data_IF_946400727603
#
_entry.id   IF_946400727603
#
_cell.length_a   1.000
_cell.length_b   1.000
_cell.length_c   1.000
_cell.angle_alpha   90.00
_cell.angle_beta   90.00
_cell.angle_gamma   90.00
#
_symmetry.space_group_name_H-M   'P 1'
#
loop_
_entity.id
_entity.type
_entity.pdbx_description
1 polymer ?
#
# COMPACT_ATOMS: atom_id res chain seq x y z
N UNK A 1 28.28 8.91 -8.13
CA UNK A 1 27.78 9.44 -9.10
C UNK A 1 26.35 8.18 -9.44
N UNK A 2 26.18 7.13 -9.42
CA UNK A 2 25.46 6.35 -9.68
C UNK A 2 24.04 6.28 -9.63
N UNK A 3 24.23 6.48 -8.31
CA UNK A 3 22.80 6.69 -7.11
C UNK A 3 21.69 8.17 -8.04
N UNK A 4 22.61 8.75 -8.26
CA UNK A 4 22.38 10.33 -8.77
C UNK A 4 21.78 10.17 -10.06
N UNK A 5 22.40 9.28 -10.88
CA UNK A 5 22.27 8.90 -12.64
C UNK A 5 20.96 8.11 -12.36
N UNK A 6 20.68 7.27 -11.72
CA UNK A 6 19.88 6.28 -11.85
C UNK A 6 18.45 7.29 -11.84
N UNK A 7 18.33 8.07 -10.75
CA UNK A 7 17.29 8.90 -9.81
C UNK A 7 16.66 9.70 -11.08
N UNK A 8 17.67 10.49 -12.05
CA UNK A 8 17.18 11.51 -12.81
C UNK A 8 17.13 10.53 -14.45
N UNK A 9 17.39 9.14 -14.42
CA UNK A 9 17.30 8.67 -15.54
C UNK A 9 15.66 7.80 -15.71
N UNK A 10 15.33 7.38 -14.30
CA UNK A 10 13.97 7.62 -14.01
C UNK A 10 13.02 8.27 -13.70
N UNK A 11 13.34 9.55 -13.73
CA UNK A 11 12.32 10.50 -12.92
C UNK A 11 12.06 10.25 -11.50
N UNK A 12 12.70 9.50 -10.80
CA UNK A 12 12.51 9.01 -9.48
C UNK A 12 11.98 10.41 -8.45
N UNK A 13 10.93 10.59 -7.75
CA UNK A 13 11.18 11.82 -6.81
C UNK A 13 12.28 11.71 -6.19
N UNK A 14 13.14 12.99 -5.99
CA UNK A 14 14.55 13.07 -5.11
C UNK A 14 14.32 12.22 -3.36
N UNK A 15 12.97 13.32 -3.31
CA UNK A 15 12.91 12.40 -1.64
C UNK A 15 12.56 10.75 -1.53
N UNK A 16 12.81 10.18 -2.57
CA UNK A 16 12.72 8.79 -2.23
C UNK A 16 13.74 8.16 -1.35
N UNK A 17 15.01 9.27 -1.39
CA UNK A 17 16.08 9.24 -0.72
C UNK A 17 15.72 8.91 1.26
N UNK A 18 14.65 9.84 1.27
CA UNK A 18 14.30 10.00 2.65
C UNK A 18 13.58 8.48 3.24
N UNK A 19 13.60 7.79 2.28
CA UNK A 19 12.87 6.63 2.46
C UNK A 19 13.34 5.60 3.96
N UNK A 20 13.28 5.25 4.73
CA UNK A 20 13.87 4.30 5.66
C UNK A 20 14.32 3.33 5.34
N UNK A 21 13.77 2.80 3.47
CA UNK A 21 14.55 1.70 3.52
C UNK A 21 15.81 1.95 2.76
N UNK A 22 15.61 3.13 2.05
CA UNK A 22 17.05 3.46 1.31
C UNK A 22 18.24 3.39 1.43
N UNK A 23 18.55 3.84 2.80
CA UNK A 23 19.86 3.50 3.48
C UNK A 23 20.33 1.81 3.58
N UNK A 24 19.54 1.68 4.14
CA UNK A 24 18.70 0.03 4.22
C UNK A 24 19.39 -1.07 2.90
N UNK A 25 18.50 -0.60 2.48
CA UNK A 25 19.23 -1.37 1.03
C UNK A 25 20.12 -0.90 0.17
N UNK A 26 21.00 0.22 0.57
CA UNK A 26 22.60 0.48 0.11
C UNK A 26 23.44 0.02 0.89
N UNK A 27 22.97 -0.34 2.48
CA UNK A 27 24.06 -0.97 3.26
C UNK A 27 24.02 -2.41 3.11
N UNK A 28 23.25 -2.82 2.89
CA UNK A 28 22.99 -4.20 2.38
C UNK A 28 23.58 -5.25 0.99
N UNK A 29 23.56 -4.29 -0.06
CA UNK A 29 24.00 -4.14 -1.07
C UNK A 29 25.85 -3.90 -1.11
N UNK A 30 25.79 -2.91 -0.53
CA UNK A 30 27.48 -2.64 -0.03
C UNK A 30 28.19 -4.21 0.86
N UNK A 31 27.37 -4.51 1.56
CA UNK A 31 28.10 -5.72 2.28
C UNK A 31 28.09 -6.90 1.75
N UNK A 32 27.12 -7.07 0.31
CA UNK A 32 27.26 -8.06 -0.20
C UNK A 32 28.54 -8.08 -1.31
N UNK A 33 29.19 -6.92 -1.27
CA UNK A 33 30.21 -6.38 -2.23
C UNK A 33 29.88 -6.74 -3.96
N UNK A 34 31.00 -6.59 -4.69
CA UNK A 34 31.13 -6.23 -5.96
C UNK A 34 30.99 -8.10 -6.65
N UNK A 35 29.77 -7.81 -7.41
CA UNK A 35 29.52 -9.25 -8.46
C UNK A 35 27.85 -9.16 -7.86
N UNK A 36 27.26 -8.54 -6.74
CA UNK A 36 26.08 -8.57 -6.41
C UNK A 36 25.28 -8.60 -8.12
N UNK A 37 24.19 -9.37 -8.42
CA UNK A 37 22.90 -9.20 -9.33
C UNK A 37 21.56 -8.58 -8.53
N UNK A 38 21.37 -7.52 -9.13
CA UNK A 38 20.12 -6.72 -8.85
C UNK A 38 19.05 -7.26 -9.00
N UNK A 39 17.96 -7.52 -8.51
CA UNK A 39 16.95 -8.22 -9.13
C UNK A 39 16.53 -8.07 -10.02
N UNK A 40 15.66 -8.70 -11.66
CA UNK A 40 15.27 -8.39 -12.83
C UNK A 40 13.75 -7.59 -12.41
N UNK A 41 13.42 -7.57 -13.59
CA UNK A 41 11.75 -6.09 -13.71
C UNK A 41 10.57 -7.41 -13.12
N UNK A 42 10.54 -9.08 -13.99
CA UNK A 42 10.17 -10.32 -13.44
C UNK A 42 10.62 -10.32 -11.90
N UNK A 43 11.17 -10.34 -11.60
CA UNK A 43 11.37 -10.93 -10.10
C UNK A 43 11.03 -9.97 -8.96
N UNK A 44 11.08 -8.84 -9.42
CA UNK A 44 10.09 -7.54 -8.51
C UNK A 44 8.71 -8.07 -8.86
N UNK A 45 8.29 -7.47 -9.81
CA UNK A 45 6.82 -7.77 -10.02
C UNK A 45 6.06 -8.64 -9.58
N UNK A 46 6.99 -10.42 -9.26
CA UNK A 46 5.93 -11.61 -9.14
C UNK A 46 6.82 -11.97 -7.93
N UNK A 47 7.84 -12.26 -7.48
CA UNK A 47 8.20 -13.35 -6.53
C UNK A 47 8.47 -12.60 -5.59
N UNK A 48 9.15 -11.50 -5.53
CA UNK A 48 9.34 -10.93 -4.63
C UNK A 48 8.16 -9.55 -3.62
N UNK A 49 7.51 -9.31 -4.85
CA UNK A 49 6.41 -8.74 -4.31
C UNK A 49 5.20 -9.54 -3.90
N UNK A 50 5.21 -10.75 -3.68
CA UNK A 50 4.24 -11.77 -3.50
C UNK A 50 4.62 -12.39 -1.98
N UNK A 51 6.31 -12.26 -1.63
CA UNK A 51 7.23 -12.49 -0.51
C UNK A 51 6.79 -11.40 0.55
N UNK A 52 6.65 -10.39 -0.51
CA UNK A 52 6.64 -8.60 0.55
C UNK A 52 4.97 -8.97 1.14
N UNK A 53 4.37 -9.17 0.29
CA UNK A 53 2.62 -9.36 0.60
C UNK A 53 2.26 -10.12 1.77
N UNK A 54 3.47 -11.44 1.45
CA UNK A 54 3.05 -12.27 2.86
C UNK A 54 3.55 -11.76 4.26
N UNK A 55 5.02 -11.14 4.13
CA UNK A 55 5.30 -10.55 5.34
C UNK A 55 4.28 -9.29 5.97
N UNK A 56 4.00 -8.64 4.87
CA UNK A 56 2.79 -7.90 5.60
C UNK A 56 1.25 -8.09 5.78
N UNK A 57 1.03 -9.47 5.63
CA UNK A 57 -0.49 -9.92 5.74
C UNK A 57 0.31 -10.51 7.03
N UNK A 58 0.70 -10.98 7.75
CA UNK A 58 1.70 -11.45 8.70
C UNK A 58 1.26 -10.14 9.81
N UNK A 59 1.98 -9.12 9.50
CA UNK A 59 1.92 -8.01 10.19
C UNK A 59 0.35 -7.81 10.56
N UNK A 60 -0.49 -7.27 9.03
CA UNK A 60 -2.07 -7.41 8.78
C UNK A 60 -2.68 -8.39 10.13
N UNK A 61 -2.79 -10.07 10.25
CA UNK A 61 -3.00 -10.59 10.97
C UNK A 61 -2.55 -10.59 12.38
N UNK A 62 -1.41 -10.05 12.81
CA UNK A 62 -1.19 -9.72 14.03
C UNK A 62 -2.15 -8.85 15.03
N UNK A 63 -2.35 -7.30 14.04
CA UNK A 63 -3.04 -6.75 14.29
C UNK A 63 -4.62 -6.98 14.52
N UNK A 64 -4.99 -8.37 13.79
CA UNK A 64 -6.55 -8.80 13.64
C UNK A 64 -6.78 -9.64 15.14
N UNK A 65 -5.58 -9.92 15.69
CA UNK A 65 -6.19 -10.50 17.21
C UNK A 65 -6.69 -9.70 18.08
N UNK A 66 -5.91 -8.14 18.25
CA UNK A 66 -6.48 -7.60 19.16
C UNK A 66 -7.37 -6.59 18.74
N UNK A 67 -7.92 -6.70 17.45
CA UNK A 67 -9.14 -6.00 16.75
C UNK A 67 -10.43 -6.88 17.38
N UNK A 68 -10.30 -8.09 17.55
CA UNK A 68 -10.92 -8.81 18.22
C UNK A 68 -11.12 -9.16 19.84
N UNK A 69 -10.02 -8.83 20.17
CA UNK A 69 -9.77 -8.98 21.63
C UNK A 69 -10.50 -7.13 21.90
N UNK A 70 -9.85 -6.01 21.48
CA UNK A 70 -9.95 -5.11 21.95
C UNK A 70 -11.08 -3.89 21.33
N UNK A 71 -11.84 -4.66 19.99
CA UNK A 71 -12.74 -3.73 18.95
C UNK A 71 -11.32 -2.74 18.32
N UNK A 72 -12.33 -2.54 17.27
CA UNK A 72 -11.48 -1.47 15.96
C UNK A 72 -12.26 -0.44 15.38
N UNK A 73 -11.80 0.51 14.69
CA UNK A 73 -12.43 0.95 14.01
C UNK A 73 -12.25 0.91 12.33
N UNK A 74 -13.37 0.80 11.67
CA UNK A 74 -13.48 0.61 10.11
C UNK A 74 -13.72 2.16 9.81
N UNK A 75 -12.60 2.13 8.90
CA UNK A 75 -12.73 3.41 7.96
C UNK A 75 -12.95 3.02 6.53
N UNK A 76 -13.82 3.96 6.01
CA UNK A 76 -13.74 3.84 4.65
C UNK A 76 -13.89 4.84 4.05
N UNK A 77 -12.76 5.00 2.54
CA UNK A 77 -13.21 5.98 1.68
C UNK A 77 -12.78 5.89 0.09
N UNK A 78 -13.87 6.91 -0.10
CA UNK A 78 -14.15 6.50 -1.61
C UNK A 78 -12.95 7.69 -2.33
N UNK A 79 -12.53 6.99 -3.50
CA UNK A 79 -11.69 7.71 -4.40
C UNK A 79 -12.23 7.94 -5.83
N UNK A 80 -12.16 8.27 -7.04
CA UNK A 80 -12.34 8.32 -8.31
C UNK A 80 -11.19 8.60 -9.07
N UNK A 81 -10.61 7.61 -9.98
CA UNK A 81 -9.59 7.44 -10.33
C UNK A 81 -9.84 8.58 -11.90
N UNK A 82 -8.43 9.18 -12.65
CA UNK A 82 -8.35 9.60 -13.68
C UNK A 82 -8.96 8.75 -14.89
N UNK A 83 -9.87 7.32 -15.10
CA UNK A 83 -10.25 6.66 -15.77
C UNK A 83 -11.79 6.20 -15.41
N UNK A 84 -12.34 7.07 -14.48
CA UNK A 84 -13.74 6.95 -14.38
C UNK A 84 -13.97 5.88 -13.26
N UNK A 85 -12.98 5.15 -12.89
CA UNK A 85 -13.29 3.57 -11.71
C UNK A 85 -13.69 4.85 -10.05
N UNK A 86 -14.26 4.04 -9.52
CA UNK A 86 -14.83 4.33 -8.41
C UNK A 86 -14.35 2.92 -7.04
N UNK A 87 -13.33 3.47 -6.85
CA UNK A 87 -12.75 2.83 -5.25
C UNK A 87 -12.91 2.71 -4.21
N UNK A 88 -13.32 2.01 -3.14
CA UNK A 88 -13.77 2.30 -1.97
C UNK A 88 -12.38 1.79 -1.29
N UNK A 89 -11.45 2.44 -0.26
CA UNK A 89 -10.39 2.10 0.51
C UNK A 89 -10.73 1.88 1.62
N UNK A 90 -10.80 0.05 2.27
CA UNK A 90 -10.85 -0.33 3.21
C UNK A 90 -9.08 0.25 4.42
N UNK A 91 -9.51 0.85 5.61
CA UNK A 91 -8.92 0.86 6.42
C UNK A 91 -9.58 0.49 8.13
N UNK A 92 -8.43 -0.03 8.80
CA UNK A 92 -8.52 -0.18 10.33
C UNK A 92 -7.86 0.36 11.12
N UNK A 93 -7.95 1.22 12.16
CA UNK A 93 -7.48 1.45 13.18
C UNK A 93 -8.15 1.42 14.14
N UNK A 94 -6.82 1.14 15.13
CA UNK A 94 -6.70 0.33 16.74
C UNK A 94 -5.70 1.11 17.05
N UNK A 95 -5.62 1.26 18.69
CA UNK A 95 -4.67 1.90 19.46
C UNK A 95 -3.08 1.35 19.08
N UNK A 96 -2.89 0.05 18.35
CA UNK A 96 -1.38 0.03 17.72
C UNK A 96 -1.39 1.33 16.60
N UNK A 97 -2.36 1.64 15.50
CA UNK A 97 -2.41 1.91 14.76
C UNK A 97 -3.43 1.29 13.41
N UNK A 98 -3.37 2.24 12.61
CA UNK A 98 -3.78 2.38 11.25
C UNK A 98 -3.33 1.27 10.69
N UNK A 99 -4.13 0.45 9.78
CA UNK A 99 -3.69 -0.77 8.44
C UNK A 99 -4.73 -0.48 7.58
N UNK A 100 -4.59 -1.21 6.49
CA UNK A 100 -4.95 -1.18 5.23
C UNK A 100 -5.37 -2.73 4.95
N UNK A 101 -6.90 -2.39 4.94
CA UNK A 101 -7.46 -4.20 4.40
C UNK A 101 -7.47 -4.39 2.97
N UNK A 102 -8.20 -3.55 2.62
CA UNK A 102 -8.61 -3.82 1.09
C UNK A 102 -8.56 -2.48 0.30
N UNK A 103 -8.96 -2.10 -0.99
CA UNK A 103 -9.27 -1.99 -1.75
C UNK A 103 -11.04 -2.58 -3.19
N UNK A 104 -11.86 -1.77 -3.12
CA UNK A 104 -13.31 -2.62 -3.76
C UNK A 104 -13.30 -1.21 -5.46
N UNK A 105 -13.16 -2.08 -6.35
CA UNK A 105 -13.93 -1.36 -7.54
C UNK A 105 -15.40 -1.59 -7.92
N UNK A 106 -15.83 -0.09 -7.37
CA UNK A 106 -17.53 -0.07 -7.10
C UNK A 106 -18.01 0.76 -8.86
N UNK A 107 -17.32 0.59 -9.30
CA UNK A 107 -17.61 1.21 -10.58
C UNK A 107 -18.18 0.69 -11.52
N UNK A 108 -19.21 -0.47 -11.18
CA UNK A 108 -20.22 -1.22 -11.62
C UNK A 108 -21.19 -1.80 -10.78
N UNK A 109 -21.07 -0.80 -9.40
CA UNK A 109 -22.06 -0.80 -8.08
C UNK A 109 -22.70 0.45 -8.40
N UNK A 110 -24.00 -0.30 -8.50
CA UNK A 110 -25.43 0.66 -9.05
C UNK A 110 -25.90 1.30 -8.04
N UNK A 111 -25.93 0.21 -6.78
CA UNK A 111 -26.43 0.33 -5.74
C UNK A 111 -25.67 0.22 -4.00
N UNK A 112 -25.03 1.59 -4.03
CA UNK A 112 -24.31 1.91 -3.02
C UNK A 112 -24.49 1.70 -1.29
N UNK A 113 -25.89 1.48 -1.98
CA UNK A 113 -26.86 1.53 -0.24
C UNK A 113 -26.68 -0.14 0.15
N UNK A 114 -27.16 -0.78 -0.75
CA UNK A 114 -26.36 -2.54 -0.38
C UNK A 114 -24.99 -2.82 0.29
N UNK A 115 -23.82 -2.07 -0.17
CA UNK A 115 -22.78 -2.07 0.15
C UNK A 115 -22.57 -1.20 0.93
N UNK A 116 -22.93 -0.22 1.14
CA UNK A 116 -23.09 0.75 2.80
C UNK A 116 -23.82 -0.32 3.75
N UNK A 117 -24.77 -0.83 3.69
CA UNK A 117 -25.59 -1.49 4.99
C UNK A 117 -24.50 -2.71 5.16
N UNK A 118 -23.99 -3.62 4.15
CA UNK A 118 -22.89 -4.33 4.52
C UNK A 118 -21.88 -3.99 5.43
N UNK A 119 -21.51 -2.76 5.27
CA UNK A 119 -20.23 -1.82 5.97
C UNK A 119 -20.88 -1.37 7.21
N UNK A 120 -21.49 -0.89 7.64
CA UNK A 120 -22.21 -0.06 8.69
C UNK A 120 -22.62 -1.26 9.50
N UNK A 121 -23.44 -2.39 8.87
CA UNK A 121 -23.72 -3.29 9.35
C UNK A 121 -22.38 -3.87 10.72
N UNK A 122 -21.38 -3.42 10.60
CA UNK A 122 -20.25 -3.96 11.43
C UNK A 122 -19.85 -3.01 12.41
N UNK A 123 -19.50 -3.50 13.80
CA UNK A 123 -19.43 -3.07 14.32
C UNK A 123 -18.10 -2.08 14.59
N UNK A 124 -18.47 -0.54 14.49
CA UNK A 124 -17.43 0.57 14.34
C UNK A 124 -17.45 1.08 15.90
N UNK A 125 -16.37 0.92 16.37
CA UNK A 125 -15.93 2.55 17.35
C UNK A 125 -15.62 3.73 16.71
N UNK A 126 -15.59 4.79 16.78
CA UNK A 126 -15.10 6.12 16.44
C UNK A 126 -13.74 6.49 16.54
N UNK A 127 -13.09 6.87 16.03
CA UNK A 127 -11.61 7.86 15.86
C UNK A 127 -11.96 8.28 15.14
N UNK A 128 -10.96 10.28 15.70
CA UNK A 128 -11.07 11.26 14.54
C UNK A 128 -9.28 10.46 13.68
N UNK A 129 -9.35 10.86 12.56
CA UNK A 129 -8.37 10.87 11.82
C UNK A 129 -7.99 11.30 10.01
N UNK A 130 -6.76 12.28 10.47
CA UNK A 130 -6.85 12.61 9.30
C UNK A 130 -6.42 12.17 8.34
N UNK A 131 -6.63 12.68 7.21
CA UNK A 131 -7.45 12.71 5.32
C UNK A 131 -5.29 11.97 5.09
N UNK A 132 -5.42 10.56 4.46
CA UNK A 132 -4.41 10.34 3.44
C UNK A 132 -4.77 10.11 1.69
N UNK A 133 -4.17 11.36 1.48
CA UNK A 133 -4.72 11.23 -0.05
C UNK A 133 -3.85 11.22 -1.04
N UNK A 134 -2.64 10.92 -0.87
CA UNK A 134 -1.27 11.08 -1.73
C UNK A 134 -1.18 9.60 -2.23
N UNK A 135 -1.20 8.50 -1.52
CA UNK A 135 -0.62 7.23 -1.93
C UNK A 135 -0.87 6.81 -3.49
N UNK A 136 -2.65 6.86 -3.97
CA UNK A 136 -3.16 6.09 -4.86
C UNK A 136 -2.81 6.78 -6.57
N UNK A 137 -2.88 8.43 -6.21
CA UNK A 137 -2.31 9.31 -7.27
C UNK A 137 -0.98 8.91 -7.82
N UNK A 138 0.16 8.52 -6.87
CA UNK A 138 1.44 8.51 -6.69
C UNK A 138 2.21 7.00 -7.24
N UNK A 139 0.87 5.83 -7.07
CA UNK A 139 1.69 4.69 -7.43
C UNK A 139 0.61 4.84 -8.89
N UNK A 140 -0.45 5.34 -9.42
CA UNK A 140 -1.20 5.73 -10.59
C UNK A 140 -0.68 7.02 -11.15
N UNK A 141 0.00 6.87 -12.36
CA UNK A 141 0.46 7.52 -13.36
C UNK A 141 0.21 6.77 -14.83
N UNK A 142 -0.38 6.96 -15.49
CA UNK A 142 -1.15 6.07 -16.68
C UNK A 142 0.40 6.08 -17.68
N UNK A 143 1.73 6.55 -17.01
CA UNK A 143 3.12 6.80 -17.57
C UNK A 143 3.61 5.83 -17.69
N UNK A 144 3.90 4.64 -16.00
CA UNK A 144 4.62 4.21 -15.45
C UNK A 144 4.21 2.75 -15.92
N UNK A 145 3.26 1.95 -15.71
CA UNK A 145 2.78 0.56 -16.31
C UNK A 145 1.75 0.27 -16.16
N UNK A 146 1.11 -1.04 -17.41
CA UNK A 146 -0.22 -1.17 -17.48
C UNK A 146 0.23 -2.75 -16.68
N UNK A 147 0.07 -2.58 -15.40
CA UNK A 147 -0.02 -3.75 -14.25
C UNK A 147 -1.56 -4.10 -14.65
N UNK A 148 -1.41 -5.63 -14.28
CA UNK A 148 -2.99 -6.37 -14.26
C UNK A 148 -3.57 -5.99 -12.65
N UNK A 149 -4.43 -5.64 -12.41
CA UNK A 149 -5.34 -5.57 -11.42
C UNK A 149 -4.60 -6.30 -9.93
N UNK A 150 -4.55 -7.37 -10.09
CA UNK A 150 -4.16 -8.00 -8.77
C UNK A 150 -2.17 -7.54 -8.68
N UNK A 151 -1.72 -7.39 -9.64
CA UNK A 151 -0.69 -6.93 -9.32
C UNK A 151 -0.42 -5.50 -8.42
N UNK A 152 -1.42 -4.67 -9.23
CA UNK A 152 -1.51 -3.09 -8.67
C UNK A 152 -2.13 -3.93 -7.14
N UNK A 153 -2.92 -4.48 -6.86
CA UNK A 153 -3.74 -4.94 -5.31
C UNK A 153 -2.74 -5.10 -4.51
N UNK A 154 -2.07 -6.14 -4.81
CA UNK A 154 -0.54 -6.59 -4.10
C UNK A 154 0.44 -4.91 -3.92
N UNK A 155 0.58 -4.11 -4.85
CA UNK A 155 1.57 -3.25 -4.54
C UNK A 155 0.90 -2.31 -3.62
N UNK A 156 -0.19 -1.50 -3.65
CA UNK A 156 -0.79 -0.43 -2.55
C UNK A 156 -0.93 -1.60 -1.24
N UNK A 157 -1.66 -2.90 -1.21
CA UNK A 157 -1.53 -3.39 0.13
C UNK A 157 -0.30 -3.51 1.14
N UNK A 158 1.13 -3.90 -0.04
CA UNK A 158 2.31 -3.52 0.46
C UNK A 158 3.26 -2.20 0.97
N UNK A 159 2.65 -1.33 -0.37
CA UNK A 159 3.31 0.23 0.00
C UNK A 159 2.07 1.05 1.04
N UNK A 160 1.16 0.80 1.17
CA UNK A 160 0.54 1.75 2.17
C UNK A 160 0.50 0.98 3.77
N UNK A 161 0.63 0.24 3.92
CA UNK A 161 0.94 -0.68 5.13
C UNK A 161 2.18 -0.46 5.64
N UNK A 162 2.93 -0.53 4.66
CA UNK A 162 4.65 -0.71 5.11
C UNK A 162 4.99 1.26 5.39
N UNK A 163 4.28 2.14 5.03
CA UNK A 163 4.28 2.88 5.05
C UNK A 163 3.81 3.66 6.70
N UNK A 164 2.44 3.24 6.55
CA UNK A 164 1.74 3.06 7.91
C UNK A 164 2.10 2.83 9.42
N UNK A 165 3.02 1.56 9.32
CA UNK A 165 3.92 1.10 9.96
C UNK A 165 4.65 2.16 10.77
N UNK A 166 5.75 3.04 9.75
CA UNK A 166 6.59 3.82 10.04
C UNK A 166 5.66 5.03 10.72
N UNK A 167 5.12 5.82 11.13
CA UNK A 167 4.18 6.98 11.89
C UNK A 167 3.93 5.89 13.21
#
# INVERSE_FOLDING_TARGET
>A
MSIARFFFDTCTPINAVNSVYFQKMVDVIAAVGPGYKAPKYNQLRTNLLGSMKKKVQLLVSSYRSVWEERGCTIMADGWQDRSNRQLINFLVYCKRGTTFVRSIDASDIVNIQSLAIKILSQTSSSSGCERNWSVFERIHTKKRNRLEHQILNDLVFVHYNLRLKER
#
